data_IF_260073698489
#
_entry.id   IF_260073698489
#
_cell.length_a   1.000
_cell.length_b   1.000
_cell.length_c   1.000
_cell.angle_alpha   90.00
_cell.angle_beta   90.00
_cell.angle_gamma   90.00
#
_symmetry.space_group_name_H-M   'P 1'
#
loop_
_entity.id
_entity.type
_entity.pdbx_description
1 polymer ?
#
# COMPACT_ATOMS: atom_id res chain seq x y z
N UNK A 1 1.94 -26.81 -18.30
CA UNK A 1 2.96 -26.04 -17.61
C UNK A 1 2.17 -24.75 -17.72
N UNK A 2 1.55 -23.99 -17.96
CA UNK A 2 0.79 -22.48 -17.54
C UNK A 2 0.99 -22.31 -16.07
N UNK A 3 0.17 -23.24 -15.35
CA UNK A 3 -0.35 -23.32 -14.09
C UNK A 3 0.47 -22.88 -13.09
N UNK A 4 1.85 -23.80 -13.43
CA UNK A 4 2.75 -23.78 -12.00
C UNK A 4 3.44 -22.22 -12.22
N UNK A 5 3.78 -21.32 -13.40
CA UNK A 5 4.06 -19.79 -13.48
C UNK A 5 2.35 -18.88 -12.62
N UNK A 6 1.76 -19.35 -12.39
CA UNK A 6 0.47 -18.56 -11.97
C UNK A 6 0.77 -18.35 -10.27
N UNK A 7 0.89 -20.34 -10.16
CA UNK A 7 1.05 -20.09 -8.79
C UNK A 7 2.25 -18.74 -7.89
N UNK A 8 3.56 -19.47 -8.97
CA UNK A 8 4.65 -18.86 -8.56
C UNK A 8 4.43 -17.10 -8.31
N UNK A 9 4.22 -16.60 -9.30
CA UNK A 9 3.82 -15.18 -9.32
C UNK A 9 2.85 -14.63 -8.40
N UNK A 10 1.66 -15.48 -7.90
CA UNK A 10 0.57 -15.22 -6.68
C UNK A 10 1.68 -15.62 -5.77
N UNK A 11 2.79 -16.38 -4.82
CA UNK A 11 3.48 -16.82 -3.99
C UNK A 11 4.33 -15.20 -3.74
N UNK A 12 4.82 -14.54 -5.17
CA UNK A 12 6.10 -13.49 -4.70
C UNK A 12 4.96 -12.24 -4.70
N UNK A 13 3.60 -12.22 -5.69
CA UNK A 13 2.66 -10.73 -5.33
C UNK A 13 2.40 -10.68 -3.17
N UNK A 14 1.80 -12.04 -2.82
CA UNK A 14 1.41 -12.28 -1.50
C UNK A 14 2.87 -11.96 -0.78
N UNK A 15 3.78 -12.51 -0.52
CA UNK A 15 5.11 -11.94 0.03
C UNK A 15 5.35 -10.91 -0.33
N UNK A 16 5.74 -9.58 -1.34
CA UNK A 16 5.81 -8.34 -1.48
C UNK A 16 4.64 -7.50 -0.90
N UNK A 17 3.56 -7.88 -1.58
CA UNK A 17 2.35 -6.61 -1.79
C UNK A 17 1.87 -7.21 -0.38
N UNK A 18 1.82 -8.27 -0.35
CA UNK A 18 0.69 -8.55 1.05
C UNK A 18 1.51 -8.27 2.26
N UNK A 19 2.56 -9.09 2.38
CA UNK A 19 3.24 -9.22 3.35
C UNK A 19 4.46 -7.37 3.75
N UNK A 20 5.40 -7.96 2.85
CA UNK A 20 5.81 -6.22 3.06
C UNK A 20 5.88 -5.43 2.82
N UNK A 21 5.07 -4.39 2.36
CA UNK A 21 4.71 -3.98 2.04
C UNK A 21 2.93 -3.81 3.18
N UNK A 22 2.22 -4.52 3.56
CA UNK A 22 1.49 -4.46 4.68
C UNK A 22 2.26 -4.01 5.67
N UNK A 23 3.36 -4.77 6.04
CA UNK A 23 4.22 -4.24 6.80
C UNK A 23 4.84 -2.82 6.87
N UNK A 24 5.27 -2.78 5.86
CA UNK A 24 5.37 -1.46 5.65
C UNK A 24 4.40 -0.03 6.37
N UNK A 25 2.80 -0.32 5.44
CA UNK A 25 2.19 0.20 5.86
C UNK A 25 1.63 0.38 7.24
N UNK A 26 1.57 -0.95 7.86
CA UNK A 26 0.93 -0.70 9.45
C UNK A 26 2.02 -0.33 10.57
N UNK A 27 3.51 -0.08 9.62
CA UNK A 27 4.48 0.38 11.25
C UNK A 27 4.83 2.33 10.75
N UNK A 28 4.41 2.46 9.47
CA UNK A 28 4.29 3.73 8.52
C UNK A 28 3.85 4.93 10.40
N UNK A 29 2.69 4.29 10.55
CA UNK A 29 1.75 5.60 11.04
C UNK A 29 3.13 5.93 12.43
N UNK A 30 3.65 4.87 12.97
CA UNK A 30 4.88 4.83 13.83
C UNK A 30 6.06 5.73 13.89
N UNK A 31 6.61 4.70 12.87
CA UNK A 31 7.92 5.75 12.25
C UNK A 31 7.83 6.71 11.59
N UNK A 32 6.77 7.43 10.74
CA UNK A 32 6.82 8.72 10.43
C UNK A 32 6.73 9.92 11.80
N UNK A 33 5.68 9.59 12.57
CA UNK A 33 5.99 10.29 13.99
C UNK A 33 7.53 10.49 14.65
N UNK A 34 7.98 9.29 14.69
CA UNK A 34 9.58 9.14 15.32
C UNK A 34 10.23 9.49 14.31
N UNK A 35 10.44 9.73 13.03
CA UNK A 35 11.42 10.48 12.36
C UNK A 35 11.17 11.68 12.15
N UNK A 36 10.24 12.05 12.10
CA UNK A 36 9.98 13.44 10.96
C UNK A 36 9.72 14.35 12.71
N UNK A 37 9.57 13.30 14.30
CA UNK A 37 9.34 14.59 15.15
C UNK A 37 8.63 15.25 15.36
N UNK A 38 7.17 14.97 14.63
CA UNK A 38 6.15 15.49 14.57
C UNK A 38 5.16 14.70 15.25
N UNK A 39 3.93 15.50 15.91
CA UNK A 39 2.83 14.55 16.59
C UNK A 39 1.75 14.87 15.30
N UNK A 40 2.06 13.79 14.72
CA UNK A 40 0.65 13.36 13.51
C UNK A 40 -0.42 12.59 13.94
N UNK A 41 -1.62 13.30 14.36
CA UNK A 41 -2.87 12.84 15.06
C UNK A 41 -2.82 11.75 14.09
N UNK A 42 -3.39 10.67 14.61
CA UNK A 42 -3.75 9.46 13.69
C UNK A 42 -5.26 9.55 13.41
N UNK A 43 -5.57 10.27 12.22
CA UNK A 43 -6.58 10.53 11.41
C UNK A 43 -7.15 9.61 10.67
N UNK A 44 -8.20 8.66 10.41
CA UNK A 44 -8.54 7.53 9.73
C UNK A 44 -8.47 7.67 8.75
N UNK A 45 -7.71 8.70 7.55
CA UNK A 45 -6.98 8.80 6.86
C UNK A 45 -6.04 7.81 5.94
N UNK A 46 -5.07 7.56 7.31
CA UNK A 46 -4.65 6.26 7.18
C UNK A 46 -4.51 5.04 6.97
N UNK A 47 -6.31 4.41 7.14
CA UNK A 47 -6.67 3.37 7.03
C UNK A 47 -6.96 3.18 5.53
N UNK A 48 -7.22 4.35 4.42
CA UNK A 48 -7.35 4.37 3.67
C UNK A 48 -6.61 3.58 2.78
N UNK A 49 -5.20 3.72 2.36
CA UNK A 49 -4.28 3.52 1.79
C UNK A 49 -4.03 2.24 2.26
N UNK A 50 -4.02 1.50 3.45
CA UNK A 50 -3.84 0.42 3.78
C UNK A 50 -5.56 -0.71 2.72
N UNK A 51 -6.44 -0.22 3.44
CA UNK A 51 -7.85 -0.98 3.01
C UNK A 51 -7.67 -1.09 1.51
N UNK A 52 -6.78 0.36 0.78
CA UNK A 52 -6.51 -0.05 -1.10
C UNK A 52 -5.57 -1.10 -1.12
N UNK A 53 -4.43 -1.16 -0.44
CA UNK A 53 -3.72 -2.36 -0.46
C UNK A 53 -3.99 -3.63 -0.27
N UNK A 54 -4.96 -4.22 0.60
CA UNK A 54 -5.38 -4.97 0.90
C UNK A 54 -6.56 -5.36 -0.18
N UNK A 55 -7.64 -4.43 -0.85
CA UNK A 55 -8.15 -4.62 -1.96
C UNK A 55 -7.47 -4.94 -3.20
N UNK A 56 -6.41 -4.56 -3.60
CA UNK A 56 -5.25 -4.89 -4.94
C UNK A 56 -4.61 -6.35 -4.36
N UNK A 57 -4.75 -6.69 -3.26
CA UNK A 57 -3.75 -7.60 -2.91
C UNK A 57 -5.07 -9.06 -3.84
N UNK A 58 -5.99 -8.98 -2.46
CA UNK A 58 -7.59 -9.96 -3.23
C UNK A 58 -7.58 -10.19 -4.39
N UNK A 59 -7.97 -8.77 -5.57
CA UNK A 59 -8.01 -8.98 -6.89
C UNK A 59 -6.67 -9.62 -7.17
N UNK A 60 -5.98 -9.23 -7.16
CA UNK A 60 -4.37 -9.99 -7.84
C UNK A 60 -4.88 -11.44 -7.41
N UNK A 61 -4.75 -11.72 -6.00
CA UNK A 61 -4.68 -13.47 -5.83
C UNK A 61 -6.01 -14.26 -6.65
N UNK A 62 -7.15 -13.43 -6.73
CA UNK A 62 -8.63 -13.67 -7.13
C UNK A 62 -7.43 -13.75 -8.92
N UNK A 63 -7.04 -13.16 -9.34
CA UNK A 63 -6.85 -13.09 -11.21
C UNK A 63 -5.63 -14.19 -11.25
N UNK A 64 -4.75 -14.41 -10.13
CA UNK A 64 -3.69 -15.83 -10.64
C UNK A 64 -4.45 -16.77 -10.24
N UNK A 65 -5.41 -16.93 -9.31
CA UNK A 65 -6.87 -18.07 -9.22
C UNK A 65 -7.42 -18.26 -10.38
N UNK A 66 -8.24 -17.75 -10.69
CA UNK A 66 -8.87 -17.78 -12.20
C UNK A 66 -8.20 -17.44 -13.69
N UNK A 67 -6.78 -17.40 -13.32
CA UNK A 67 -6.40 -17.03 -14.66
C UNK A 67 -6.52 -16.17 -15.21
N UNK A 68 -7.52 -15.09 -14.60
CA UNK A 68 -7.38 -13.38 -15.91
C UNK A 68 -6.69 -12.44 -15.62
N UNK A 69 -6.03 -12.36 -16.44
CA UNK A 69 -5.19 -11.39 -16.95
C UNK A 69 -5.69 -10.23 -16.66
N UNK A 70 -7.01 -9.36 -16.87
CA UNK A 70 -7.71 -8.21 -16.65
C UNK A 70 -7.44 -7.78 -15.22
N UNK A 71 -7.94 -9.12 -14.03
CA UNK A 71 -8.31 -8.86 -13.00
C UNK A 71 -6.75 -8.79 -12.68
N UNK A 72 -5.74 -9.27 -12.83
CA UNK A 72 -4.05 -9.51 -12.48
C UNK A 72 -3.92 -7.77 -12.77
N UNK A 73 -4.47 -7.45 -14.08
CA UNK A 73 -3.64 -5.80 -14.03
C UNK A 73 -4.29 -4.83 -13.33
N UNK A 74 -5.86 -4.73 -13.31
CA UNK A 74 -6.40 -4.19 -12.06
C UNK A 74 -6.24 -4.25 -10.62
N UNK A 75 -5.81 -5.33 -10.08
CA UNK A 75 -4.88 -6.01 -8.92
C UNK A 75 -3.64 -4.63 -9.20
N UNK A 76 -2.90 -4.79 -10.32
CA UNK A 76 -1.91 -4.71 -9.94
C UNK A 76 -1.61 -3.11 -10.25
N UNK A 77 -2.87 -2.30 -10.60
CA UNK A 77 -3.25 -0.52 -10.58
C UNK A 77 -3.44 -0.14 -9.17
N UNK A 78 -4.25 -0.89 -9.23
CA UNK A 78 -5.03 -0.22 -7.24
C UNK A 78 -3.76 -0.33 -6.36
N UNK A 79 -3.11 -1.57 -6.87
CA UNK A 79 -1.20 -1.38 -5.39
C UNK A 79 -0.84 -0.48 -5.69
N UNK A 80 -0.36 0.07 -7.35
CA UNK A 80 0.55 1.23 -7.19
C UNK A 80 -0.37 2.34 -6.88
N UNK A 81 -1.65 2.64 -7.05
CA UNK A 81 -3.18 3.84 -6.42
C UNK A 81 -2.56 4.12 -4.88
N UNK A 82 -2.61 2.90 -4.62
CA UNK A 82 -2.26 2.89 -3.12
C UNK A 82 -0.99 3.11 -2.65
N UNK A 83 0.13 3.15 -3.07
CA UNK A 83 1.29 3.61 -2.77
C UNK A 83 1.52 4.88 -3.24
N UNK A 84 0.92 5.36 -4.31
CA UNK A 84 0.72 6.91 -4.48
C UNK A 84 -0.21 7.89 -3.36
N UNK A 85 -1.02 7.48 -3.41
CA UNK A 85 -1.71 7.94 -2.22
C UNK A 85 -1.36 7.85 -1.26
N UNK A 86 -0.15 6.77 -0.38
CA UNK A 86 0.65 6.84 0.69
C UNK A 86 1.65 7.82 0.34
N UNK A 87 2.21 8.16 -0.52
CA UNK A 87 2.94 9.28 -0.59
C UNK A 87 2.55 10.55 -0.59
N UNK A 88 1.85 10.91 -1.18
CA UNK A 88 0.66 11.67 -0.97
C UNK A 88 0.25 12.40 0.24
N UNK A 89 -0.51 11.42 0.88
CA UNK A 89 -0.66 11.75 2.29
C UNK A 89 0.23 12.22 3.42
N UNK A 90 1.68 11.25 3.20
CA UNK A 90 2.77 11.55 3.62
C UNK A 90 3.41 13.25 3.51
N UNK A 91 3.77 13.18 2.16
CA UNK A 91 4.32 14.47 1.99
C UNK A 91 3.36 16.09 2.65
N UNK A 92 1.86 15.14 2.04
CA UNK A 92 0.85 16.26 2.58
C UNK A 92 0.69 16.88 4.25
N UNK A 93 1.61 15.49 4.45
CA UNK A 93 1.66 15.87 5.97
C UNK A 93 2.99 16.58 6.73
N UNK A 94 3.78 16.31 5.96
CA UNK A 94 4.81 16.87 5.92
C UNK A 94 5.05 18.62 5.71
N UNK A 95 4.35 18.61 4.75
CA UNK A 95 4.47 19.87 4.35
C UNK A 95 3.79 20.89 5.41
N UNK A 96 2.77 20.53 5.48
CA UNK A 96 1.46 21.36 6.47
C UNK A 96 2.32 21.67 7.71
N UNK A 97 3.17 20.77 8.50
CA UNK A 97 3.77 20.75 9.18
C UNK A 97 4.99 21.88 9.49
N UNK A 98 5.52 21.95 8.02
CA UNK A 98 6.64 22.61 7.75
C UNK A 98 6.21 24.43 7.66
N UNK A 99 5.00 24.19 7.18
CA UNK A 99 4.68 25.74 7.25
C UNK A 99 4.01 25.87 8.42
N UNK A 100 3.54 25.17 9.73
CA UNK A 100 3.16 25.22 11.07
C UNK A 100 4.29 25.82 11.52
N UNK A 101 5.20 25.33 11.55
CA UNK A 101 6.59 25.39 12.90
C UNK A 101 7.36 26.79 11.48
N UNK A 102 7.03 27.40 10.54
CA UNK A 102 7.35 28.44 9.95
C UNK A 102 6.81 30.11 10.37
N UNK A 103 5.46 29.74 10.91
CA UNK A 103 4.45 30.94 11.51
C UNK A 103 5.01 31.42 12.39
#
# INVERSE_FOLDING_TARGET
MQAAGLLYDATWHALFVGFVFGMIFAHAPIVFPAVLRVPVPMAGRYYVHWALLQLSLVARLAGDLLGDAQLRRVGGLLGAAAIVLFLLNTASAAVLEYKKRRA
#
